data_IF_373651888913
#
_entry.id   IF_373651888913
#
_cell.length_a   1.000
_cell.length_b   1.000
_cell.length_c   1.000
_cell.angle_alpha   90.00
_cell.angle_beta   90.00
_cell.angle_gamma   90.00
#
_symmetry.space_group_name_H-M   'P 1'
#
loop_
_entity.id
_entity.type
_entity.pdbx_description
1 polymer ?
#
# COMPACT_ATOMS: atom_id res chain seq x y z
N UNK A 1 24.84 -17.43 -24.44
CA UNK A 1 24.87 -15.82 -24.38
C UNK A 1 24.18 -15.05 -23.61
N UNK A 2 24.86 -14.85 -22.55
CA UNK A 2 26.25 -14.96 -21.54
C UNK A 2 27.26 -13.59 -22.39
N UNK A 3 26.70 -12.27 -22.04
CA UNK A 3 27.65 -11.30 -21.62
C UNK A 3 27.82 -10.66 -20.28
N UNK A 4 28.70 -11.45 -19.36
CA UNK A 4 29.47 -11.26 -18.17
C UNK A 4 30.55 -9.98 -19.14
N UNK A 5 30.80 -8.87 -18.79
CA UNK A 5 31.51 -8.03 -18.74
C UNK A 5 32.15 -7.68 -17.38
N UNK A 6 33.35 -8.36 -16.43
CA UNK A 6 33.63 -7.87 -15.76
C UNK A 6 34.95 -6.80 -16.08
N UNK A 7 35.08 -5.60 -15.19
CA UNK A 7 36.13 -4.95 -15.69
C UNK A 7 37.12 -5.08 -14.28
N UNK A 8 38.59 -5.10 -14.05
CA UNK A 8 38.94 -5.73 -13.11
C UNK A 8 40.31 -4.18 -12.87
N UNK A 9 40.70 -4.34 -11.96
CA UNK A 9 41.19 -3.43 -11.01
C UNK A 9 42.05 -2.99 -12.10
N UNK A 10 42.79 -1.57 -11.82
CA UNK A 10 43.54 -0.48 -11.39
C UNK A 10 43.23 0.70 -10.70
N UNK A 11 43.63 0.23 -8.77
CA UNK A 11 44.17 1.34 -7.96
C UNK A 11 45.51 2.19 -8.44
N UNK A 12 44.98 3.65 -8.49
CA UNK A 12 46.36 4.40 -8.17
C UNK A 12 46.89 4.60 -6.80
N UNK A 13 48.11 3.76 -6.45
CA UNK A 13 48.16 3.80 -4.91
C UNK A 13 49.15 5.44 -4.96
N UNK A 14 48.07 5.78 -4.13
CA UNK A 14 48.68 7.01 -3.95
C UNK A 14 49.32 7.12 -2.54
N UNK A 15 50.70 6.74 -2.30
CA UNK A 15 51.50 6.85 -0.84
C UNK A 15 51.49 8.32 -0.89
N UNK A 16 51.06 9.90 0.14
CA UNK A 16 50.32 10.31 0.28
C UNK A 16 51.34 10.29 1.45
N UNK A 17 52.49 10.85 1.89
CA UNK A 17 53.25 10.77 2.96
C UNK A 17 52.44 11.57 4.20
N UNK A 18 52.38 10.65 5.43
CA UNK A 18 52.26 11.18 6.64
C UNK A 18 53.13 12.03 7.07
N UNK A 19 53.20 12.93 6.86
CA UNK A 19 53.84 14.34 7.49
C UNK A 19 52.83 14.72 8.79
N UNK A 20 53.42 14.23 9.88
CA UNK A 20 53.30 14.51 11.37
C UNK A 20 53.36 16.05 11.11
N UNK A 21 51.68 17.03 10.66
CA UNK A 21 51.21 17.94 11.51
C UNK A 21 50.58 17.71 12.56
N UNK A 22 51.84 17.90 13.85
CA UNK A 22 51.10 17.90 15.16
C UNK A 22 50.89 19.62 15.14
N UNK A 23 49.85 19.99 14.81
CA UNK A 23 49.24 20.87 15.11
C UNK A 23 48.29 20.19 16.89
N UNK A 24 49.64 20.67 18.00
CA UNK A 24 48.57 21.16 18.81
C UNK A 24 47.65 21.19 18.90
N UNK A 25 46.31 20.31 19.32
CA UNK A 25 45.02 20.75 19.32
C UNK A 25 45.39 21.73 20.77
N UNK A 26 45.47 23.27 20.71
CA UNK A 26 44.86 24.37 21.37
C UNK A 26 43.55 23.76 21.72
N UNK A 27 42.97 23.48 22.81
CA UNK A 27 41.65 23.31 23.32
C UNK A 27 41.23 24.57 23.95
N UNK A 28 41.02 24.91 22.57
CA UNK A 28 40.52 26.38 22.78
C UNK A 28 39.50 26.03 23.12
N UNK A 29 39.44 25.96 24.47
CA UNK A 29 38.14 26.26 25.63
C UNK A 29 36.89 26.73 25.08
N UNK A 30 35.88 26.08 24.55
CA UNK A 30 34.63 26.41 23.41
C UNK A 30 33.65 27.48 24.85
N UNK A 31 34.33 27.65 25.72
CA UNK A 31 33.36 28.24 26.84
C UNK A 31 33.90 29.92 26.63
N UNK A 32 35.38 30.12 26.58
CA UNK A 32 35.17 31.69 26.71
C UNK A 32 34.99 32.33 25.59
N UNK A 33 34.53 33.26 25.44
CA UNK A 33 34.64 34.24 24.92
C UNK A 33 35.55 34.92 23.99
N UNK A 34 35.48 35.09 22.61
CA UNK A 34 37.22 35.79 22.19
C UNK A 34 37.36 37.42 22.38
N UNK A 35 38.28 37.85 22.64
CA UNK A 35 38.20 39.34 23.09
C UNK A 35 37.75 40.41 21.35
N UNK A 36 36.58 40.90 21.76
CA UNK A 36 36.09 41.76 20.98
C UNK A 36 34.94 41.33 20.25
N UNK A 37 34.08 40.24 20.97
CA UNK A 37 32.84 39.65 20.44
C UNK A 37 31.62 40.03 21.57
N UNK A 38 30.60 40.29 21.35
CA UNK A 38 29.72 40.89 22.24
C UNK A 38 29.19 39.39 23.03
N UNK A 39 29.09 39.09 24.14
CA UNK A 39 28.85 37.98 24.59
C UNK A 39 27.25 37.44 24.86
N UNK A 40 26.81 38.05 24.04
CA UNK A 40 25.21 37.62 23.39
C UNK A 40 25.72 37.21 22.27
N UNK A 41 26.61 37.74 21.28
CA UNK A 41 26.93 36.46 20.26
C UNK A 41 27.53 35.57 20.30
N UNK A 42 28.31 35.30 21.20
CA UNK A 42 29.03 34.42 21.95
C UNK A 42 28.18 32.82 22.27
N UNK A 43 27.19 33.26 23.27
CA UNK A 43 26.49 32.44 23.74
C UNK A 43 25.35 32.05 22.64
N UNK A 44 24.60 32.67 22.00
CA UNK A 44 24.31 32.11 20.43
C UNK A 44 25.04 30.91 19.77
N UNK A 45 25.99 31.78 19.46
CA UNK A 45 26.97 30.80 19.14
C UNK A 45 26.64 29.04 19.53
N UNK A 46 27.04 28.81 20.48
CA UNK A 46 27.11 28.12 21.30
C UNK A 46 25.93 27.12 21.31
N UNK A 47 24.81 27.94 21.57
CA UNK A 47 23.71 27.28 21.13
C UNK A 47 23.03 26.88 20.10
N UNK A 48 23.20 27.55 18.73
CA UNK A 48 23.25 27.16 17.83
C UNK A 48 24.22 25.78 17.62
N UNK A 49 25.39 25.46 17.81
CA UNK A 49 26.26 24.62 17.78
C UNK A 49 25.73 23.74 18.51
N UNK A 50 25.32 23.81 19.68
CA UNK A 50 24.58 22.54 20.74
C UNK A 50 23.07 22.13 19.97
N UNK A 51 22.57 23.27 19.44
CA UNK A 51 20.78 22.59 18.50
C UNK A 51 21.69 21.90 17.56
N UNK A 52 22.81 22.40 16.61
CA UNK A 52 23.16 21.16 15.35
C UNK A 52 23.77 19.91 15.51
N UNK A 53 24.60 19.55 16.76
CA UNK A 53 24.74 18.51 16.93
C UNK A 53 23.53 17.60 17.39
N UNK A 54 22.83 18.07 18.31
CA UNK A 54 21.44 17.56 18.28
C UNK A 54 20.81 16.83 17.04
N UNK A 55 20.72 17.74 16.35
CA UNK A 55 20.06 17.28 14.82
C UNK A 55 20.80 16.09 14.38
N UNK A 56 22.11 16.46 14.34
CA UNK A 56 23.36 15.72 13.26
C UNK A 56 23.09 14.28 14.46
N UNK A 57 22.76 14.02 15.33
CA UNK A 57 22.70 13.40 16.50
C UNK A 57 21.13 12.18 15.97
N UNK A 58 20.53 13.01 16.07
CA UNK A 58 18.92 12.71 15.91
C UNK A 58 19.00 12.32 13.97
N UNK A 59 19.84 13.05 13.04
CA UNK A 59 19.67 12.59 12.03
C UNK A 59 20.32 11.15 11.56
N UNK A 60 21.55 10.55 12.19
CA UNK A 60 22.52 9.80 12.16
C UNK A 60 21.69 8.67 13.15
N UNK A 61 20.97 8.64 14.08
CA UNK A 61 20.17 7.62 14.64
C UNK A 61 18.82 7.38 13.55
N UNK A 62 18.31 8.19 12.82
CA UNK A 62 17.20 8.22 11.68
C UNK A 62 17.84 6.83 10.79
N UNK A 63 18.99 8.07 10.18
CA UNK A 63 19.82 6.70 9.22
C UNK A 63 20.21 5.57 9.17
N UNK A 64 20.03 5.40 10.58
CA UNK A 64 20.99 4.20 11.13
C UNK A 64 19.25 3.23 11.29
N UNK A 65 18.59 3.77 11.58
CA UNK A 65 16.57 2.92 11.87
C UNK A 65 16.09 2.80 10.24
N UNK A 66 16.43 3.52 9.12
CA UNK A 66 16.25 3.61 7.99
C UNK A 66 16.97 2.16 7.29
N UNK A 67 18.57 2.35 7.09
CA UNK A 67 19.33 1.15 6.83
C UNK A 67 18.70 0.23 7.85
N UNK A 68 17.89 -0.37 8.84
CA UNK A 68 17.53 -1.51 9.49
C UNK A 68 16.18 -1.84 8.81
N UNK A 69 15.39 -1.03 9.11
CA UNK A 69 14.26 -0.85 7.91
C UNK A 69 14.23 -1.52 6.50
N UNK A 70 14.99 -0.73 5.82
CA UNK A 70 15.90 -1.50 4.61
C UNK A 70 15.81 -2.86 4.40
N UNK A 71 16.86 -2.92 5.31
CA UNK A 71 17.10 -4.25 5.13
C UNK A 71 16.28 -5.42 5.47
N UNK A 72 15.45 -5.01 6.67
CA UNK A 72 14.03 -5.88 6.78
C UNK A 72 13.34 -6.33 6.06
N UNK A 73 12.62 -5.05 4.99
CA UNK A 73 12.04 -4.56 3.64
C UNK A 73 12.62 -6.00 2.66
N UNK A 74 13.99 -5.81 2.29
CA UNK A 74 14.77 -6.67 1.58
C UNK A 74 14.59 -7.84 1.87
N UNK A 75 14.42 -8.44 3.14
CA UNK A 75 14.46 -9.75 3.24
C UNK A 75 13.07 -10.21 3.53
N UNK A 76 11.80 -9.17 3.89
CA UNK A 76 10.43 -9.72 3.37
C UNK A 76 10.55 -10.31 1.76
N UNK A 77 10.77 -8.97 0.91
CA UNK A 77 11.41 -9.48 -0.91
C UNK A 77 11.43 -10.75 -1.09
N UNK A 78 12.54 -10.93 -0.67
CA UNK A 78 13.20 -12.16 -1.20
C UNK A 78 12.26 -13.41 -0.39
N UNK A 79 12.02 -13.60 0.93
CA UNK A 79 10.54 -14.62 1.24
C UNK A 79 9.64 -14.29 0.47
N UNK A 80 9.02 -13.34 0.03
CA UNK A 80 7.49 -13.52 -0.74
C UNK A 80 8.04 -14.03 -2.26
N UNK A 81 9.30 -13.51 -2.61
CA UNK A 81 9.41 -14.21 -3.73
C UNK A 81 9.74 -15.76 -3.84
N UNK A 82 10.57 -16.22 -2.72
CA UNK A 82 10.29 -17.29 -2.58
C UNK A 82 8.93 -18.00 -2.46
N UNK A 83 8.28 -17.93 -1.43
CA UNK A 83 6.63 -18.38 -1.57
C UNK A 83 5.76 -18.14 -3.10
N UNK A 84 5.90 -17.32 -3.25
CA UNK A 84 5.43 -16.74 -4.79
C UNK A 84 5.92 -17.98 -5.89
N UNK A 85 7.26 -18.51 -5.80
CA UNK A 85 7.56 -19.48 -6.92
C UNK A 85 7.49 -20.58 -5.75
N UNK A 86 7.53 -20.81 -4.26
CA UNK A 86 7.13 -22.02 -4.01
C UNK A 86 5.59 -22.46 -4.22
N UNK A 87 4.61 -21.58 -4.09
CA UNK A 87 3.22 -21.22 -4.78
C UNK A 87 3.07 -21.84 -6.24
N UNK A 88 3.81 -21.69 -6.89
CA UNK A 88 3.93 -21.43 -8.49
C UNK A 88 3.89 -22.97 -8.55
N UNK A 89 4.71 -23.75 -8.45
CA UNK A 89 5.48 -24.68 -7.88
C UNK A 89 4.61 -26.40 -7.76
N UNK A 90 3.87 -25.72 -5.84
CA UNK A 90 2.57 -26.87 -5.57
C UNK A 90 1.57 -26.84 -6.96
N UNK A 91 1.05 -25.54 -7.52
CA UNK A 91 -0.12 -25.61 -8.60
C UNK A 91 0.25 -26.03 -9.67
N UNK A 92 1.56 -26.02 -10.14
CA UNK A 92 1.82 -27.39 -11.30
C UNK A 92 1.95 -28.49 -11.07
N UNK A 93 2.38 -28.72 -9.80
CA UNK A 93 2.06 -30.37 -9.16
C UNK A 93 0.75 -30.53 -9.12
N UNK A 94 -0.21 -29.94 -8.20
CA UNK A 94 -1.58 -30.15 -7.89
C UNK A 94 -2.39 -29.88 -9.48
N UNK A 95 -1.91 -29.13 -10.62
CA UNK A 95 -2.60 -29.39 -12.07
C UNK A 95 -2.05 -30.74 -12.62
N UNK A 96 -0.63 -31.36 -12.71
CA UNK A 96 -0.20 -32.30 -12.99
C UNK A 96 -0.60 -33.73 -12.41
N UNK A 97 -1.05 -33.56 -11.13
CA UNK A 97 -1.63 -34.68 -10.33
C UNK A 97 -3.05 -34.41 -10.81
N UNK A 98 -4.16 -33.72 -10.97
CA UNK A 98 -5.08 -34.12 -11.64
C UNK A 98 -4.85 -34.60 -12.88
N UNK A 99 -4.38 -34.08 -13.60
CA UNK A 99 -4.22 -34.29 -15.00
C UNK A 99 -4.17 -36.14 -15.29
N UNK A 100 -2.98 -36.50 -14.51
CA UNK A 100 -2.99 -38.01 -13.81
C UNK A 100 -4.23 -38.74 -13.49
N UNK A 101 -5.21 -37.97 -12.53
CA UNK A 101 -6.08 -38.69 -11.90
C UNK A 101 -7.20 -38.48 -13.13
N UNK A 102 -7.27 -37.82 -13.75
CA UNK A 102 -8.44 -37.74 -15.06
C UNK A 102 -7.83 -38.68 -16.06
N UNK A 103 -6.62 -39.19 -16.35
CA UNK A 103 -6.24 -39.92 -17.07
C UNK A 103 -6.05 -41.56 -16.46
N UNK A 104 -6.00 -41.79 -15.01
CA UNK A 104 -6.27 -42.83 -14.91
C UNK A 104 -8.12 -43.22 -14.57
N UNK A 105 -9.04 -42.16 -14.53
CA UNK A 105 -9.69 -42.29 -14.23
C UNK A 105 -10.71 -42.85 -15.76
N UNK A 106 -10.34 -42.06 -16.63
CA UNK A 106 -10.30 -42.41 -18.31
C UNK A 106 -9.97 -44.05 -19.03
N UNK A 107 -9.01 -44.22 -18.09
CA UNK A 107 -8.02 -45.73 -17.96
C UNK A 107 -9.30 -46.63 -17.39
N UNK A 108 -10.51 -46.45 -16.74
CA UNK A 108 -11.22 -47.64 -16.10
C UNK A 108 -12.09 -47.21 -17.06
N UNK A 109 -12.68 -48.59 -17.42
CA UNK A 109 -13.63 -49.26 -18.08
C UNK A 109 -14.89 -49.52 -17.42
N UNK A 110 -16.10 -47.99 -17.29
CA UNK A 110 -17.25 -48.40 -16.90
C UNK A 110 -18.18 -49.36 -17.62
N UNK A 111 -18.77 -50.62 -17.25
CA UNK A 111 -19.69 -51.01 -17.71
C UNK A 111 -20.80 -50.37 -17.40
N UNK A 112 -22.08 -49.76 -18.15
CA UNK A 112 -23.25 -49.31 -18.01
C UNK A 112 -23.96 -49.85 -18.76
N UNK A 113 -24.43 -50.81 -17.66
CA UNK A 113 -26.30 -51.44 -18.91
C UNK A 113 -26.87 -50.45 -19.06
N UNK A 114 -27.34 -50.21 -20.41
CA UNK A 114 -28.50 -49.47 -21.42
C UNK A 114 -29.55 -50.38 -21.72
N UNK A 115 -30.90 -49.80 -21.08
CA UNK A 115 -31.92 -50.09 -22.07
C UNK A 115 -32.13 -49.86 -23.13
N UNK A 116 -32.47 -50.50 -24.33
CA UNK A 116 -32.64 -49.92 -25.59
C UNK A 116 -33.12 -48.62 -26.14
N UNK A 117 -34.55 -48.58 -25.42
CA UNK A 117 -35.03 -47.16 -25.40
C UNK A 117 -34.29 -45.81 -25.31
N UNK A 118 -33.40 -45.98 -24.34
CA UNK A 118 -32.14 -45.02 -23.62
C UNK A 118 -31.20 -44.75 -25.13
N UNK A 119 -31.22 -45.69 -25.78
CA UNK A 119 -30.42 -45.30 -26.81
C UNK A 119 -30.92 -44.29 -28.11
N UNK A 120 -30.52 -42.95 -28.21
CA UNK A 120 -30.74 -42.40 -29.30
C UNK A 120 -29.66 -41.92 -30.69
N UNK A 121 -28.53 -42.50 -30.27
CA UNK A 121 -28.16 -42.88 -30.97
C UNK A 121 -28.38 -43.83 -32.78
N UNK A 122 -28.85 -43.25 -33.69
CA UNK A 122 -29.36 -43.40 -35.18
C UNK A 122 -28.28 -42.86 -35.66
N UNK A 123 -27.97 -44.45 -36.56
CA UNK A 123 -27.01 -44.10 -37.75
C UNK A 123 -27.92 -44.18 -39.05
N UNK A 124 -28.29 -43.61 -40.32
CA UNK A 124 -29.47 -43.97 -41.34
C UNK A 124 -30.21 -44.40 -40.72
N UNK A 125 -31.17 -44.37 -39.43
CA UNK A 125 -32.29 -44.83 -39.18
C UNK A 125 -32.45 -45.86 -38.31
N UNK A 126 -31.29 -46.60 -38.72
CA UNK A 126 -30.92 -47.92 -37.91
C UNK A 126 -30.11 -48.06 -36.40
N UNK A 127 -30.30 -48.71 -35.74
CA UNK A 127 -29.33 -48.92 -34.57
C UNK A 127 -28.16 -49.59 -35.08
N UNK A 128 -26.84 -48.51 -34.67
CA UNK A 128 -25.55 -48.99 -34.84
C UNK A 128 -25.24 -50.52 -34.40
N UNK A 129 -24.55 -51.39 -35.43
CA UNK A 129 -23.94 -53.42 -35.13
C UNK A 129 -22.72 -52.36 -33.69
N UNK A 130 -22.32 -51.73 -33.92
CA UNK A 130 -20.83 -51.19 -33.32
C UNK A 130 -21.03 -49.88 -32.56
N UNK A 131 -21.22 -50.24 -31.08
CA UNK A 131 -21.55 -48.82 -30.23
C UNK A 131 -19.71 -48.14 -29.70
N UNK A 132 -18.73 -49.16 -30.53
CA UNK A 132 -17.42 -48.61 -29.92
C UNK A 132 -16.68 -47.07 -30.37
N UNK A 133 -17.70 -46.33 -30.80
CA UNK A 133 -17.26 -44.98 -31.50
C UNK A 133 -18.28 -43.84 -30.29
N UNK A 134 -19.49 -44.63 -30.15
CA UNK A 134 -20.33 -44.07 -29.09
C UNK A 134 -20.24 -43.37 -27.99
N UNK A 135 -20.20 -41.99 -27.79
CA UNK A 135 -20.13 -41.62 -26.60
C UNK A 135 -21.22 -41.48 -25.70
N UNK A 136 -21.40 -41.96 -24.23
CA UNK A 136 -22.81 -42.18 -23.48
C UNK A 136 -22.40 -40.84 -22.12
N UNK A 137 -23.34 -40.17 -22.64
CA UNK A 137 -23.85 -38.76 -22.02
C UNK A 137 -25.31 -38.98 -21.01
N UNK A 138 -25.08 -38.46 -19.78
CA UNK A 138 -26.82 -37.74 -19.62
C UNK A 138 -27.18 -36.26 -20.21
N UNK A 139 -28.82 -36.70 -20.16
CA UNK A 139 -29.68 -35.79 -20.85
C UNK A 139 -28.80 -34.13 -19.92
N UNK A 140 -28.92 -34.17 -19.08
CA UNK A 140 -28.29 -33.25 -18.32
C UNK A 140 -27.28 -32.52 -18.23
N UNK A 141 -26.31 -33.56 -18.84
CA UNK A 141 -25.32 -32.97 -18.80
C UNK A 141 -24.29 -32.32 -20.25
N UNK A 142 -25.91 -33.12 -21.25
CA UNK A 142 -25.82 -32.62 -22.75
C UNK A 142 -26.57 -31.49 -22.92
N UNK A 143 -27.71 -30.76 -21.94
CA UNK A 143 -28.31 -29.86 -21.69
C UNK A 143 -27.35 -28.68 -21.08
N UNK A 144 -26.85 -29.19 -20.12
CA UNK A 144 -25.59 -28.28 -19.18
C UNK A 144 -24.27 -27.61 -20.42
N UNK A 145 -24.27 -28.72 -21.45
CA UNK A 145 -22.78 -28.28 -21.98
C UNK A 145 -23.43 -27.55 -23.45
N UNK A 146 -24.40 -27.53 -23.79
CA UNK A 146 -25.38 -26.70 -24.71
C UNK A 146 -25.67 -25.62 -24.01
N UNK A 147 -25.66 -25.00 -23.16
CA UNK A 147 -25.54 -24.10 -22.47
C UNK A 147 -24.81 -23.29 -21.77
N UNK A 148 -23.48 -24.09 -21.50
CA UNK A 148 -22.00 -23.78 -21.29
C UNK A 148 -21.46 -22.92 -22.30
N UNK A 149 -21.86 -23.95 -23.92
CA UNK A 149 -21.49 -23.07 -25.35
C UNK A 149 -21.97 -21.69 -25.67
N UNK A 150 -23.16 -21.71 -24.84
CA UNK A 150 -23.76 -19.90 -25.56
C UNK A 150 -23.02 -19.47 -23.89
N UNK A 151 -22.87 -19.50 -22.63
CA UNK A 151 -22.26 -18.93 -22.08
C UNK A 151 -20.90 -17.95 -22.22
N UNK A 152 -20.38 -19.49 -22.88
CA UNK A 152 -19.03 -19.09 -22.95
C UNK A 152 -18.79 -18.23 -24.31
N UNK A 153 -19.53 -18.40 -25.30
CA UNK A 153 -19.69 -17.01 -26.85
C UNK A 153 -20.11 -15.98 -25.84
N UNK A 154 -20.91 -15.59 -25.13
CA UNK A 154 -21.29 -14.28 -24.74
C UNK A 154 -19.92 -13.99 -23.68
N UNK A 155 -19.30 -15.02 -22.66
CA UNK A 155 -18.09 -14.35 -22.41
C UNK A 155 -17.18 -13.86 -22.92
N UNK A 156 -16.52 -14.71 -23.87
CA UNK A 156 -16.16 -14.22 -25.20
C UNK A 156 -16.12 -12.50 -25.58
N UNK A 157 -17.83 -12.50 -26.11
CA UNK A 157 -18.00 -11.38 -26.54
C UNK A 157 -17.86 -9.91 -25.38
N UNK A 158 -17.92 -10.71 -23.99
CA UNK A 158 -17.82 -9.23 -22.88
C UNK A 158 -16.12 -8.92 -22.80
N UNK A 159 -15.44 -10.07 -23.13
CA UNK A 159 -13.61 -10.20 -22.81
C UNK A 159 -13.18 -9.35 -23.80
N UNK A 160 -14.29 -9.43 -25.28
CA UNK A 160 -13.42 -8.39 -26.50
C UNK A 160 -13.79 -6.98 -26.29
N UNK A 161 -15.27 -6.90 -25.66
CA UNK A 161 -15.43 -5.84 -25.52
C UNK A 161 -14.74 -4.71 -23.95
N UNK A 162 -14.29 -5.27 -23.24
CA UNK A 162 -13.59 -4.86 -21.75
C UNK A 162 -12.32 -4.63 -23.05
N UNK A 163 -11.52 -5.89 -23.74
CA UNK A 163 -10.12 -5.76 -24.13
C UNK A 163 -10.32 -4.00 -25.01
N UNK A 164 -11.21 -3.55 -25.66
CA UNK A 164 -11.23 -3.19 -26.99
C UNK A 164 -11.38 -1.65 -26.08
N UNK A 165 -12.36 -1.23 -25.07
CA UNK A 165 -12.29 -0.28 -24.31
C UNK A 165 -10.85 -0.11 -23.55
N UNK A 166 -9.93 -0.74 -23.14
CA UNK A 166 -8.86 -1.00 -21.87
C UNK A 166 -7.80 -0.23 -23.86
N UNK A 167 -8.08 -0.98 -24.82
CA UNK A 167 -6.78 -0.58 -25.81
C UNK A 167 -7.44 1.38 -25.95
N UNK A 168 -8.32 1.22 -26.53
CA UNK A 168 -8.93 2.86 -26.23
C UNK A 168 -8.01 3.52 -25.14
N UNK A 169 -8.71 2.91 -23.78
CA UNK A 169 -7.95 3.91 -23.00
C UNK A 169 -6.82 4.22 -23.33
N UNK A 170 -5.69 2.84 -23.03
CA UNK A 170 -4.30 2.92 -23.30
C UNK A 170 -3.95 3.90 -24.49
N UNK A 171 -4.43 4.16 -25.71
CA UNK A 171 -4.43 5.10 -26.34
C UNK A 171 -4.11 6.26 -26.05
N UNK A 172 -5.69 6.65 -25.41
CA UNK A 172 -5.84 7.92 -24.63
C UNK A 172 -4.97 8.62 -23.94
N UNK A 173 -4.33 7.54 -22.86
CA UNK A 173 -3.24 7.82 -21.83
C UNK A 173 -2.00 8.18 -22.38
N UNK A 174 -1.68 7.69 -23.75
CA UNK A 174 -0.59 7.38 -24.35
C UNK A 174 -0.05 9.08 -25.29
N UNK A 175 -1.78 9.80 -25.27
CA UNK A 175 -1.74 10.68 -25.86
C UNK A 175 -1.46 12.03 -24.86
N UNK A 176 -2.26 11.24 -23.91
CA UNK A 176 -2.13 12.73 -22.55
C UNK A 176 -0.92 12.69 -21.89
N UNK A 177 -0.31 11.53 -22.11
CA UNK A 177 1.30 11.72 -21.86
C UNK A 177 2.38 12.63 -22.40
N UNK A 178 1.85 12.27 -23.98
CA UNK A 178 2.55 13.35 -24.70
C UNK A 178 2.42 14.68 -24.46
N UNK A 179 1.05 14.96 -24.61
CA UNK A 179 0.75 16.45 -24.48
C UNK A 179 1.64 16.77 -23.09
N UNK A 180 1.45 16.13 -22.37
CA UNK A 180 1.60 16.86 -20.69
C UNK A 180 3.34 16.99 -20.97
N UNK A 181 3.79 15.80 -21.99
CA UNK A 181 5.55 15.94 -21.93
C UNK A 181 5.54 17.46 -22.39
N UNK A 182 5.15 17.38 -23.62
CA UNK A 182 5.12 18.91 -24.27
C UNK A 182 4.80 20.15 -23.66
N UNK A 183 3.63 19.52 -22.40
CA UNK A 183 3.60 21.29 -21.74
C UNK A 183 4.71 21.51 -21.01
N UNK A 184 5.16 20.29 -20.21
CA UNK A 184 6.68 19.92 -19.65
C UNK A 184 7.92 21.10 -20.12
N UNK A 185 7.73 20.31 -21.49
CA UNK A 185 9.04 21.24 -21.83
C UNK A 185 8.42 22.78 -22.23
N UNK A 186 7.70 23.06 -22.55
CA UNK A 186 7.48 24.45 -22.52
C UNK A 186 7.32 25.40 -21.24
N UNK A 187 6.74 24.76 -20.13
CA UNK A 187 7.15 25.42 -19.03
C UNK A 187 8.61 25.21 -18.70
N UNK A 188 9.63 24.35 -18.66
CA UNK A 188 10.40 24.36 -18.58
C UNK A 188 11.23 25.23 -19.49
N UNK A 189 11.03 25.42 -20.79
CA UNK A 189 11.68 26.56 -21.56
C UNK A 189 11.72 27.99 -21.01
N UNK A 190 10.30 28.09 -20.56
CA UNK A 190 9.59 29.35 -19.76
C UNK A 190 10.46 29.61 -18.97
N UNK A 191 10.52 28.60 -17.70
CA UNK A 191 11.06 29.61 -16.60
C UNK A 191 13.10 29.48 -17.09
N UNK A 192 13.24 28.41 -17.84
CA UNK A 192 14.59 28.99 -18.35
C UNK A 192 15.30 30.67 -18.68
N UNK A 193 13.91 30.84 -19.82
CA UNK A 193 13.67 31.97 -20.48
C UNK A 193 14.41 33.15 -19.11
N UNK A 194 12.90 33.12 -18.77
CA UNK A 194 12.78 34.05 -17.12
C UNK A 194 14.02 33.84 -16.33
N UNK A 195 14.51 33.01 -15.83
CA UNK A 195 15.99 32.58 -15.22
C UNK A 195 17.00 33.30 -15.88
N UNK A 196 17.38 33.54 -17.19
CA UNK A 196 17.85 33.83 -18.13
C UNK A 196 17.83 35.41 -17.97
N UNK A 197 16.49 36.08 -18.03
CA UNK A 197 16.57 37.35 -18.20
C UNK A 197 16.43 37.67 -16.80
N UNK A 198 16.00 37.37 -15.53
CA UNK A 198 16.22 37.57 -14.17
C UNK A 198 17.82 37.45 -13.37
N UNK A 199 18.89 36.38 -13.62
CA UNK A 199 19.97 35.78 -13.08
C UNK A 199 20.77 35.97 -14.11
N UNK A 200 20.63 35.89 -15.24
CA UNK A 200 21.64 36.06 -16.36
C UNK A 200 22.38 34.72 -16.73
N UNK A 201 21.94 33.39 -16.02
CA UNK A 201 22.77 32.19 -15.62
C UNK A 201 21.43 31.15 -15.43
N UNK A 202 21.55 30.07 -16.13
CA UNK A 202 20.56 28.90 -14.96
C UNK A 202 21.16 28.77 -13.85
N UNK A 203 19.93 28.64 -13.11
CA UNK A 203 20.12 28.33 -11.72
C UNK A 203 18.89 27.69 -11.01
N UNK A 204 19.93 26.54 -10.63
CA UNK A 204 19.33 25.09 -10.02
C UNK A 204 18.23 25.70 -8.73
N UNK A 205 17.03 25.96 -9.30
CA UNK A 205 15.80 26.50 -8.77
C UNK A 205 15.25 25.37 -7.57
N UNK A 206 16.17 24.45 -7.26
CA UNK A 206 15.40 23.29 -6.39
C UNK A 206 16.40 23.45 -5.25
N UNK A 207 17.92 23.59 -5.41
CA UNK A 207 19.12 24.14 -4.52
C UNK A 207 18.77 25.36 -3.71
N UNK A 208 18.24 26.27 -4.83
CA UNK A 208 17.90 27.51 -4.26
C UNK A 208 16.78 27.57 -3.29
N UNK A 209 15.60 26.51 -4.19
CA UNK A 209 14.50 26.53 -3.16
C UNK A 209 14.43 25.96 -2.02
N UNK A 210 15.26 25.05 -2.09
CA UNK A 210 15.87 23.96 -0.64
C UNK A 210 16.69 25.16 0.53
N UNK A 211 16.92 26.42 0.40
CA UNK A 211 18.05 27.08 0.94
C UNK A 211 16.81 28.71 0.94
N UNK A 212 16.28 28.77 0.45
CA UNK A 212 14.89 29.88 0.87
C UNK A 212 13.70 29.83 1.02
N UNK A 213 13.33 28.37 1.08
CA UNK A 213 12.28 27.48 2.05
C UNK A 213 12.65 28.23 3.64
N UNK A 214 12.01 28.96 4.72
CA UNK A 214 12.32 28.57 6.21
C UNK A 214 12.03 27.76 6.56
N UNK A 215 13.25 26.41 6.69
CA UNK A 215 13.10 25.45 7.05
C UNK A 215 12.35 24.94 8.29
N UNK A 216 12.87 26.04 8.92
CA UNK A 216 11.80 26.42 10.40
C UNK A 216 10.61 26.64 10.31
N UNK A 217 9.89 27.53 9.58
CA UNK A 217 8.92 27.67 9.01
C UNK A 217 7.61 26.46 9.31
N UNK A 218 8.44 25.49 7.67
CA UNK A 218 7.67 24.24 6.85
C UNK A 218 7.94 23.27 8.00
N UNK A 219 8.73 22.68 9.16
CA UNK A 219 9.15 22.25 10.33
C UNK A 219 7.57 22.64 11.18
N UNK A 220 7.65 23.91 11.51
CA UNK A 220 6.61 24.58 12.44
C UNK A 220 5.19 24.25 11.89
N UNK A 221 4.85 23.99 10.78
CA UNK A 221 3.76 23.60 10.38
C UNK A 221 3.25 22.32 10.40
N UNK A 222 4.06 21.40 9.88
CA UNK A 222 4.21 19.87 10.59
C UNK A 222 4.21 19.76 11.56
N UNK A 223 4.79 20.51 12.88
CA UNK A 223 4.54 20.65 14.40
C UNK A 223 3.40 20.89 14.41
N UNK A 224 2.49 22.00 13.68
CA UNK A 224 1.19 22.02 13.83
C UNK A 224 -0.15 20.86 13.57
N UNK A 225 0.28 20.53 12.67
CA UNK A 225 -0.33 19.45 11.94
C UNK A 225 -0.31 18.29 12.76
N UNK A 226 0.46 17.99 13.64
CA UNK A 226 0.71 16.76 14.20
C UNK A 226 0.04 16.83 15.87
N UNK A 227 0.24 18.57 16.01
CA UNK A 227 -0.48 18.81 17.59
C UNK A 227 -2.10 19.27 17.27
N UNK A 228 -2.46 19.31 16.14
CA UNK A 228 -4.11 19.31 15.88
C UNK A 228 -4.38 18.00 15.31
N UNK A 229 -3.43 16.94 14.97
CA UNK A 229 -4.06 15.45 15.04
C UNK A 229 -4.04 15.06 16.35
N UNK A 230 -3.42 15.43 17.62
CA UNK A 230 -3.26 14.87 18.46
C UNK A 230 -4.42 15.26 19.10
N UNK A 231 -4.75 16.84 19.05
CA UNK A 231 -5.83 17.47 20.10
C UNK A 231 -7.05 16.76 19.52
N UNK A 232 -6.89 16.52 18.18
CA UNK A 232 -8.36 15.96 17.49
C UNK A 232 -8.85 14.75 18.04
N UNK A 233 -7.99 13.91 18.30
CA UNK A 233 -8.27 12.02 18.70
C UNK A 233 -8.38 12.65 20.23
N UNK A 234 -7.53 13.48 21.31
CA UNK A 234 -8.25 13.63 22.45
C UNK A 234 -9.96 14.22 22.47
N UNK A 235 -9.72 15.08 21.63
CA UNK A 235 -11.57 15.49 21.59
C UNK A 235 -12.37 14.44 21.41
N UNK A 236 -12.06 13.45 20.38
CA UNK A 236 -13.04 12.22 20.36
C UNK A 236 -12.62 11.42 21.28
N UNK A 237 -11.94 10.93 21.99
CA UNK A 237 -12.04 10.47 22.94
C UNK A 237 -12.96 10.84 24.05
N UNK A 238 -12.92 12.31 24.40
CA UNK A 238 -13.78 13.20 25.48
C UNK A 238 -15.19 13.19 25.14
N UNK A 239 -15.31 12.94 23.23
CA UNK A 239 -16.52 13.02 23.41
C UNK A 239 -17.61 11.54 23.36
N UNK A 240 -16.58 10.30 22.91
CA UNK A 240 -16.89 9.00 23.52
C UNK A 240 -17.53 9.04 24.80
N UNK A 241 -16.26 9.24 25.61
CA UNK A 241 -16.80 9.62 27.17
C UNK A 241 -17.70 10.26 27.86
N UNK A 242 -18.37 11.34 27.18
CA UNK A 242 -19.45 12.45 27.24
C UNK A 242 -20.59 11.40 26.99
N UNK A 243 -20.67 10.54 25.84
CA UNK A 243 -21.51 9.75 25.67
C UNK A 243 -22.04 8.75 26.19
N UNK A 244 -21.02 8.06 27.04
CA UNK A 244 -21.23 7.19 28.16
C UNK A 244 -21.86 8.03 29.11
N UNK A 245 -20.88 9.00 29.48
CA UNK A 245 -21.71 9.64 30.72
C UNK A 245 -23.13 9.67 30.86
N UNK A 246 -23.17 10.29 29.41
CA UNK A 246 -24.62 10.87 29.24
C UNK A 246 -25.45 9.69 29.00
N UNK A 247 -25.45 8.34 28.57
CA UNK A 247 -25.99 7.39 28.52
C UNK A 247 -26.38 6.64 30.17
N UNK A 248 -25.54 6.83 31.12
CA UNK A 248 -25.79 5.88 32.31
C UNK A 248 -26.62 7.39 33.11
N UNK A 249 -26.37 8.56 32.62
CA UNK A 249 -26.99 9.55 33.43
C UNK A 249 -28.44 9.22 32.92
N UNK A 250 -28.88 9.27 31.73
CA UNK A 250 -30.01 9.24 31.07
C UNK A 250 -31.06 7.52 31.47
N UNK A 251 -30.06 6.74 31.57
CA UNK A 251 -30.18 5.22 32.38
C UNK A 251 -30.78 5.61 33.73
N UNK A 252 -30.02 5.91 34.10
CA UNK A 252 -30.43 6.39 35.82
C UNK A 252 -31.47 6.97 36.11
N UNK A 253 -31.63 8.37 35.24
CA UNK A 253 -32.98 9.34 35.49
C UNK A 253 -34.35 8.21 35.00
N UNK A 254 -33.84 7.49 33.99
CA UNK A 254 -35.41 6.31 33.81
C UNK A 254 -35.69 5.40 34.75
N UNK A 255 -34.67 4.96 35.38
CA UNK A 255 -34.87 3.91 36.58
C UNK A 255 -35.45 4.48 37.63
N UNK A 256 -35.14 5.92 37.95
CA UNK A 256 -35.63 6.94 39.10
C UNK A 256 -37.08 7.01 38.53
N UNK A 257 -37.20 7.59 37.54
CA UNK A 257 -38.68 8.10 37.27
C UNK A 257 -39.59 6.91 37.01
N UNK A 258 -38.99 5.28 36.52
CA UNK A 258 -39.55 4.38 36.85
C UNK A 258 -40.01 4.09 38.58
N UNK A 259 -38.92 4.09 39.18
CA UNK A 259 -39.38 3.92 40.73
C UNK A 259 -40.50 4.76 41.32
N UNK A 260 -40.11 6.18 41.23
CA UNK A 260 -41.75 7.34 41.45
C UNK A 260 -42.72 6.91 41.04
N UNK A 261 -42.54 6.64 39.90
CA UNK A 261 -43.74 6.37 39.04
C UNK A 261 -44.88 4.86 39.78
N UNK A 262 -43.68 3.91 40.12
CA UNK A 262 -44.30 2.70 40.93
C UNK A 262 -44.90 2.99 42.82
N UNK A 263 -44.06 3.76 42.69
CA UNK A 263 -44.35 4.80 44.51
C UNK A 263 -45.47 5.51 43.95
N UNK A 264 -45.37 6.39 43.18
CA UNK A 264 -47.04 7.08 42.94
C UNK A 264 -47.87 5.99 42.40
N UNK A 265 -48.18 4.80 42.06
CA UNK A 265 -49.11 4.49 42.04
C UNK A 265 -49.97 3.23 42.89
N UNK A 266 -48.11 3.03 43.77
CA UNK A 266 -48.59 2.65 45.05
C UNK A 266 -48.89 3.30 46.59
N UNK A 267 -49.15 4.82 45.78
CA UNK A 267 -49.41 5.73 47.10
C UNK A 267 -50.85 5.70 46.35
N UNK A 268 -51.31 5.59 45.79
CA UNK A 268 -52.86 6.01 44.84
C UNK A 268 -53.25 4.53 45.31
N UNK A 269 -52.91 3.25 44.83
CA UNK A 269 -53.65 2.16 45.34
C UNK A 269 -53.98 1.76 47.08
N UNK A 270 -52.91 2.31 47.84
CA UNK A 270 -53.20 3.05 49.07
C UNK A 270 -54.54 3.49 49.74
N UNK A 271 -54.37 4.73 49.28
CA UNK A 271 -55.41 5.64 49.13
C UNK A 271 -56.35 5.32 48.59
N UNK A 272 -56.51 4.67 48.04
CA UNK A 272 -58.09 3.78 47.70
C UNK A 272 -58.37 3.19 48.86
N UNK A 273 -57.70 2.11 49.02
CA UNK A 273 -57.96 0.92 49.92
C UNK A 273 -58.33 1.65 51.81
N UNK A 274 -57.58 2.84 51.55
CA UNK A 274 -58.11 3.60 52.87
C UNK A 274 -59.08 4.30 52.91
N UNK A 275 -59.94 4.47 51.73
CA UNK A 275 -61.17 5.49 51.59
C UNK A 275 -61.99 3.83 51.21
N UNK A 276 -62.65 3.21 51.26
CA UNK A 276 -63.18 2.02 51.11
C UNK A 276 -63.45 1.55 52.69
#
# INVERSE_FOLDING_TARGET
QNENEEEDDEKPDVKTDEENCGSESIVFDDSVCPEGCSEDLFLNTVQLRQQRIGIEKALEEEKKVAAVLKKEYNALAIKAKEIETSLDTTNRELDAFQWEKLHKLNKLDVVVPLRLHQVQCLVDGELPHDFSQTLVFTNQSLQYLQKRIVDLRNEKVMQREIHKKAKEQHKQLLQDKKEMEMEIQELEERCNNLMMEKFGRLVDFEAVQVHSVNIPMEQMKVRIMEKEYEHFMELKEWEERIVVLQHQLTKLTRENTSKLHQLNRFCREKHQLETE
#
